data_IF_846467651977
#
_entry.id   IF_846467651977
#
_cell.length_a   1.000
_cell.length_b   1.000
_cell.length_c   1.000
_cell.angle_alpha   90.00
_cell.angle_beta   90.00
_cell.angle_gamma   90.00
#
_symmetry.space_group_name_H-M   'P 1'
#
loop_
_entity.id
_entity.type
_entity.pdbx_description
1 polymer ?
#
# COMPACT_ATOMS: atom_id res chain seq x y z
N UNK A 1 1.12 23.04 8.18
CA UNK A 1 0.43 22.14 6.84
C UNK A 1 0.70 20.71 6.78
N UNK A 2 0.15 19.82 7.07
CA UNK A 2 0.09 18.68 6.98
C UNK A 2 -0.23 17.77 5.88
N UNK A 3 0.45 16.86 5.81
CA UNK A 3 0.13 16.09 4.64
C UNK A 3 0.08 14.50 4.57
N UNK A 4 -1.31 13.32 4.55
CA UNK A 4 -0.85 12.62 4.40
C UNK A 4 -1.00 11.82 2.78
N UNK A 5 -0.27 10.91 2.80
CA UNK A 5 -0.06 10.14 1.32
C UNK A 5 -0.47 8.92 1.91
N UNK A 6 -1.56 8.46 1.05
CA UNK A 6 -2.15 6.99 0.74
C UNK A 6 -1.22 5.98 -0.09
N UNK A 7 -1.27 4.46 0.52
CA UNK A 7 -0.44 3.90 -0.48
C UNK A 7 -0.94 3.20 -1.87
N UNK A 8 -2.10 2.51 -1.58
CA UNK A 8 -2.57 1.48 -2.77
C UNK A 8 -3.13 2.12 -3.51
N UNK A 9 -2.96 2.30 -4.86
CA UNK A 9 -3.17 2.62 -5.88
C UNK A 9 -3.04 4.45 -5.91
N UNK A 10 -2.09 5.00 -5.10
CA UNK A 10 -1.59 6.39 -5.43
C UNK A 10 -0.46 6.76 -5.02
N UNK A 11 0.24 5.63 -4.45
CA UNK A 11 2.04 5.73 -4.18
C UNK A 11 2.46 4.52 -4.94
N UNK A 12 1.77 3.45 -4.98
CA UNK A 12 2.46 1.68 -4.98
C UNK A 12 0.90 1.29 -5.90
N UNK A 13 1.62 0.51 -7.00
CA UNK A 13 0.32 0.27 -7.98
C UNK A 13 0.23 -1.25 -7.52
N UNK A 14 -1.11 -0.98 -6.18
CA UNK A 14 -1.78 -2.30 -5.83
C UNK A 14 -2.41 -2.76 -6.96
N UNK A 15 -2.70 -1.94 -7.76
CA UNK A 15 -3.65 -3.10 -8.74
C UNK A 15 -2.98 -4.00 -10.06
N UNK A 16 -1.65 -3.54 -10.01
CA UNK A 16 -1.09 -4.29 -10.80
C UNK A 16 0.07 -5.12 -10.31
N UNK A 17 -0.33 -5.35 -8.74
CA UNK A 17 0.82 -6.27 -7.78
C UNK A 17 -1.10 -7.38 -7.79
N UNK A 18 -2.13 -6.85 -7.96
CA UNK A 18 -3.46 -7.73 -7.49
C UNK A 18 -3.75 -8.56 -9.14
N UNK A 19 -3.35 -7.43 -10.59
CA UNK A 19 -3.41 -8.15 -11.97
C UNK A 19 -2.38 -9.51 -12.15
N UNK A 20 -1.22 -9.11 -11.53
CA UNK A 20 -0.09 -10.74 -11.24
C UNK A 20 -0.68 -11.53 -10.83
N UNK A 21 -1.32 -11.98 -9.72
CA UNK A 21 -1.76 -12.85 -9.49
C UNK A 21 -3.28 -13.41 -9.39
N UNK A 22 -4.06 -12.59 -10.31
CA UNK A 22 -5.63 -12.45 -10.60
C UNK A 22 -5.53 -12.44 -11.88
N UNK A 23 -4.79 -12.01 -12.80
CA UNK A 23 -5.04 -11.37 -13.99
C UNK A 23 -5.93 -10.63 -13.75
N UNK A 24 -6.57 -9.55 -13.21
CA UNK A 24 -7.41 -8.54 -12.85
C UNK A 24 -7.41 -7.92 -12.25
N UNK A 25 -7.89 -6.32 -12.58
CA UNK A 25 -8.05 -5.14 -11.59
C UNK A 25 -8.14 -5.38 -10.53
N UNK A 26 -8.35 -5.05 -9.01
CA UNK A 26 -8.89 -5.31 -7.91
C UNK A 26 -10.07 -5.49 -8.29
N UNK A 27 -11.01 -3.78 -8.78
CA UNK A 27 -11.92 -3.77 -9.25
C UNK A 27 -13.06 -4.66 -10.39
N UNK A 28 -12.17 -4.69 -10.92
CA UNK A 28 -12.63 -5.66 -11.80
C UNK A 28 -12.92 -7.63 -11.37
N UNK A 29 -12.21 -7.60 -10.14
CA UNK A 29 -12.74 -9.18 -9.34
C UNK A 29 -14.56 -9.10 -8.61
N UNK A 30 -14.78 -9.44 -9.06
CA UNK A 30 -16.50 -10.22 -8.48
C UNK A 30 -15.83 -10.29 -6.92
N UNK A 31 -17.18 -10.20 -6.26
CA UNK A 31 -16.97 -9.66 -4.48
C UNK A 31 -16.41 -11.84 -4.13
N UNK A 32 -16.65 -12.51 -4.43
CA UNK A 32 -16.10 -14.25 -4.22
C UNK A 32 -14.82 -13.86 -5.19
N UNK A 33 -14.11 -13.68 -5.84
CA UNK A 33 -12.89 -13.35 -6.73
C UNK A 33 -12.49 -12.41 -5.52
N UNK A 34 -12.55 -11.49 -4.96
CA UNK A 34 -11.92 -10.66 -3.81
C UNK A 34 -11.29 -11.30 -2.81
N UNK A 35 -13.04 -11.79 -2.17
CA UNK A 35 -12.44 -12.82 -1.16
C UNK A 35 -11.62 -14.04 -1.04
N UNK A 36 -11.46 -14.57 -2.43
CA UNK A 36 -10.18 -15.58 -2.81
C UNK A 36 -9.39 -15.03 -2.79
N UNK A 37 -9.13 -14.01 -3.07
CA UNK A 37 -8.01 -12.95 -3.45
C UNK A 37 -7.56 -13.16 -1.68
N UNK A 38 -8.29 -11.96 -1.06
CA UNK A 38 -7.83 -12.09 0.40
C UNK A 38 -7.14 -13.91 0.96
N UNK A 39 -7.85 -14.50 0.89
CA UNK A 39 -7.57 -15.89 1.66
C UNK A 39 -7.06 -16.89 0.96
N UNK A 40 -6.99 -16.54 -0.73
CA UNK A 40 -5.84 -17.75 -0.81
C UNK A 40 -4.64 -17.72 -1.39
N UNK A 41 -4.82 -15.97 -1.48
CA UNK A 41 -3.87 -15.78 -3.01
C UNK A 41 -2.70 -14.85 -2.57
N UNK A 42 -3.67 -14.09 -1.53
CA UNK A 42 -2.76 -13.38 -0.94
C UNK A 42 -1.52 -13.29 0.24
N UNK A 43 -0.56 -12.81 0.41
CA UNK A 43 0.34 -13.15 1.67
C UNK A 43 0.91 -11.60 1.74
N UNK A 44 1.78 -11.41 2.91
CA UNK A 44 1.74 -10.16 3.58
C UNK A 44 3.10 -10.10 2.46
N UNK A 45 3.92 -10.93 1.72
CA UNK A 45 5.07 -10.20 1.11
C UNK A 45 4.43 -9.92 -0.38
N UNK A 46 3.09 -9.89 -0.59
CA UNK A 46 2.55 -9.47 -1.75
C UNK A 46 3.12 -7.69 -1.59
N UNK A 47 3.02 -6.95 -0.69
CA UNK A 47 3.17 -5.69 -0.38
C UNK A 47 4.53 -5.21 -0.82
N UNK A 48 5.40 -6.05 -0.51
CA UNK A 48 7.24 -5.67 -1.06
C UNK A 48 7.37 -5.97 -1.97
N UNK A 49 6.57 -6.57 -3.17
CA UNK A 49 6.57 -6.52 -4.71
C UNK A 49 5.90 -5.23 -5.42
N UNK A 50 5.58 -4.90 -4.68
CA UNK A 50 4.56 -3.19 -5.30
C UNK A 50 5.45 -2.49 -5.80
N UNK A 51 5.15 -1.76 -6.98
CA UNK A 51 6.19 -1.14 -7.52
C UNK A 51 5.54 0.53 -7.32
N UNK A 52 6.48 1.36 -7.09
CA UNK A 52 5.70 2.58 -6.74
C UNK A 52 5.40 3.46 -8.13
N UNK A 53 5.09 4.48 -7.79
CA UNK A 53 4.70 5.70 -8.68
C UNK A 53 6.16 5.89 -9.40
N UNK A 54 6.21 5.91 -10.59
CA UNK A 54 7.35 6.26 -11.27
C UNK A 54 8.31 7.43 -10.50
N UNK A 55 7.66 8.28 -10.28
CA UNK A 55 7.99 9.86 -9.91
C UNK A 55 7.88 9.55 -8.48
N UNK A 56 7.69 9.07 -7.76
CA UNK A 56 7.20 9.05 -5.88
C UNK A 56 8.23 9.77 -5.35
N UNK A 57 9.70 9.25 -5.58
CA UNK A 57 10.63 10.02 -4.74
C UNK A 57 10.93 11.78 -5.31
N UNK A 58 10.29 11.62 -6.35
CA UNK A 58 10.76 13.64 -6.80
C UNK A 58 9.39 14.69 -6.15
N UNK A 59 8.05 13.15 -6.05
CA UNK A 59 7.10 13.74 -5.49
C UNK A 59 7.49 13.71 -3.76
N UNK A 60 8.11 13.08 -3.12
CA UNK A 60 8.15 12.82 -1.69
C UNK A 60 9.68 14.59 -1.56
N UNK A 61 10.37 14.59 -2.38
CA UNK A 61 11.54 15.60 -2.32
C UNK A 61 10.53 17.15 -2.41
N UNK A 62 9.80 16.94 -3.43
CA UNK A 62 9.20 18.43 -3.42
C UNK A 62 8.00 18.42 -2.18
N UNK A 63 7.32 17.48 -1.86
CA UNK A 63 6.50 17.82 -0.70
C UNK A 63 7.11 17.50 0.98
N UNK A 64 8.05 17.25 1.06
CA UNK A 64 9.28 17.76 2.53
C UNK A 64 9.39 19.47 2.44
N UNK A 65 10.14 19.81 0.94
CA UNK A 65 10.15 21.19 1.13
C UNK A 65 8.97 22.01 1.34
N UNK A 66 7.61 21.60 1.15
CA UNK A 66 6.88 22.56 0.99
C UNK A 66 5.64 22.25 1.93
N UNK A 67 5.90 21.27 3.09
CA UNK A 67 5.43 21.19 3.73
C UNK A 67 5.42 20.70 5.64
N UNK A 68 5.05 20.74 6.26
CA UNK A 68 5.73 21.21 7.88
C UNK A 68 5.82 19.19 7.76
N UNK A 69 4.77 18.58 8.05
CA UNK A 69 4.85 16.96 8.10
C UNK A 69 4.42 16.67 6.34
N UNK A 70 5.00 15.63 6.26
CA UNK A 70 4.58 14.44 5.24
C UNK A 70 4.91 13.25 5.73
N UNK A 71 3.76 11.94 5.90
CA UNK A 71 3.50 10.93 6.07
C UNK A 71 2.67 10.50 5.36
N UNK A 72 3.07 8.62 5.42
CA UNK A 72 2.19 8.03 5.00
C UNK A 72 1.35 7.87 5.61
N UNK A 73 -0.21 7.57 5.44
CA UNK A 73 -1.40 7.05 6.22
C UNK A 73 -2.14 6.10 5.50
N UNK A 74 -2.08 4.68 5.60
CA UNK A 74 -2.47 3.67 4.56
C UNK A 74 -2.94 2.31 5.61
N UNK A 75 -4.16 1.97 5.41
CA UNK A 75 -4.76 0.68 5.94
C UNK A 75 -4.08 -0.60 6.07
N UNK A 76 -4.40 -1.72 6.97
CA UNK A 76 -3.97 -2.98 6.99
C UNK A 76 -5.73 -3.91 6.22
N UNK A 77 -5.34 -5.14 5.64
CA UNK A 77 -6.07 -5.43 4.99
C UNK A 77 -7.43 -5.99 6.29
N UNK A 78 -8.48 -6.02 6.09
CA UNK A 78 -9.52 -6.28 7.26
C UNK A 78 -9.94 -7.83 7.12
N UNK A 79 -9.82 -8.46 5.57
CA UNK A 79 -9.98 -10.13 5.67
C UNK A 79 -9.04 -10.68 6.23
N UNK A 80 -7.78 -9.86 6.35
CA UNK A 80 -6.72 -10.57 6.77
C UNK A 80 -6.00 -9.87 7.98
N UNK A 81 -6.77 -9.74 9.39
CA UNK A 81 -6.71 -9.53 10.25
C UNK A 81 -5.35 -10.19 11.09
N UNK A 82 -5.83 -11.70 11.12
CA UNK A 82 -4.62 -12.51 11.93
C UNK A 82 -3.60 -12.01 11.18
N UNK A 83 -2.87 -11.85 10.08
CA UNK A 83 -1.55 -11.10 9.52
C UNK A 83 -1.49 -9.55 9.66
N UNK A 84 -1.88 -9.02 10.43
CA UNK A 84 -2.04 -7.44 10.18
C UNK A 84 -0.26 -6.85 10.71
N UNK A 85 0.19 -7.73 11.65
CA UNK A 85 1.69 -7.55 12.07
C UNK A 85 2.45 -7.57 10.76
N UNK A 86 2.52 -8.43 9.95
CA UNK A 86 3.06 -9.11 9.01
C UNK A 86 2.97 -8.03 7.90
N UNK A 87 1.85 -8.03 7.66
CA UNK A 87 0.93 -6.79 6.43
C UNK A 87 1.66 -5.30 7.10
N UNK A 88 1.58 -4.66 8.34
CA UNK A 88 2.34 -3.69 8.68
C UNK A 88 3.97 -3.26 8.16
N UNK A 89 4.53 -5.13 8.54
CA UNK A 89 5.94 -4.92 8.61
C UNK A 89 6.34 -4.70 7.17
N UNK A 90 5.74 -5.56 5.86
CA UNK A 90 5.67 -5.21 4.96
C UNK A 90 5.82 -4.05 3.87
N UNK A 91 4.54 -3.49 4.30
CA UNK A 91 4.21 -2.06 4.15
C UNK A 91 5.50 -1.10 4.05
N UNK A 92 5.83 -1.39 5.68
CA UNK A 92 7.18 -0.12 6.35
C UNK A 92 8.16 -0.74 5.43
N UNK A 93 8.47 -1.99 4.89
CA UNK A 93 9.97 -3.03 4.18
C UNK A 93 9.92 -2.08 2.92
N UNK A 94 8.70 -1.98 2.06
CA UNK A 94 8.54 -1.47 0.69
C UNK A 94 8.19 -0.12 0.61
N UNK A 95 8.05 0.59 1.91
CA UNK A 95 8.61 1.87 1.66
C UNK A 95 9.74 2.80 1.60
N UNK A 96 10.65 2.18 2.64
CA UNK A 96 12.46 1.47 3.07
C UNK A 96 13.28 1.44 2.18
N UNK A 97 12.56 0.47 1.25
CA UNK A 97 13.26 0.29 0.46
C UNK A 97 13.32 0.55 -1.17
N UNK A 98 12.07 1.96 -1.03
CA UNK A 98 11.72 2.61 -2.36
C UNK A 98 12.28 3.83 -2.20
N UNK A 99 12.19 4.22 -1.26
CA UNK A 99 12.04 6.03 -0.95
C UNK A 99 13.83 6.60 -0.41
N UNK A 100 14.54 7.26 -1.10
CA UNK A 100 15.75 7.72 -0.70
C UNK A 100 15.64 8.93 0.19
N UNK A 101 14.67 9.02 0.74
CA UNK A 101 13.85 10.24 1.92
C UNK A 101 13.26 9.58 3.01
N UNK A 102 13.60 9.21 4.21
CA UNK A 102 12.67 8.72 5.71
C UNK A 102 11.46 9.53 5.21
N UNK A 103 10.33 8.36 5.10
CA UNK A 103 9.14 9.26 5.40
C UNK A 103 8.18 7.95 6.53
N UNK A 104 7.82 8.52 7.44
CA UNK A 104 7.16 7.85 8.55
C UNK A 104 5.65 7.35 7.70
N UNK A 105 5.35 6.02 8.10
CA UNK A 105 4.32 5.09 7.92
C UNK A 105 3.15 5.37 8.95
N UNK A 106 2.14 5.77 9.14
CA UNK A 106 1.04 5.97 9.75
C UNK A 106 -0.08 4.76 9.15
N UNK A 107 -0.40 3.55 10.26
CA UNK A 107 -1.48 2.86 9.73
C UNK A 107 -2.38 3.01 10.63
N UNK A 108 -3.75 3.43 9.52
CA UNK A 108 -5.28 4.38 10.09
C UNK A 108 -5.95 2.35 10.96
N UNK A 109 -7.23 3.03 10.97
CA UNK A 109 -7.88 1.62 11.10
C UNK A 109 -7.82 0.28 9.64
N UNK A 110 -7.74 -0.84 10.10
CA UNK A 110 -8.35 -1.88 9.10
C UNK A 110 -9.44 -0.95 7.64
N UNK A 111 -9.02 -1.40 6.64
CA UNK A 111 -9.60 -0.57 5.43
C UNK A 111 -10.95 -1.16 5.67
N UNK A 112 -11.68 -0.53 5.44
CA UNK A 112 -13.36 -0.78 5.33
C UNK A 112 -13.63 -1.10 3.91
N UNK A 113 -13.16 -2.30 3.49
CA UNK A 113 -13.35 -3.26 1.91
C UNK A 113 -14.11 -2.61 1.23
N UNK A 114 -13.76 -1.63 0.23
CA UNK A 114 -15.27 -1.00 -0.74
C UNK A 114 -14.97 -2.10 -1.43
#
# INVERSE_FOLDING_TARGET
MHIFLDMDNVSYDFNGGVKKLTGKLYDELTENERLDFWHYKFTPDFFKDLKPDPYLNECIVFLKNSFESVRFLTALPFHRKDLAHQCMSAKLECVRNTLDTPIPVTFGPFAIDK
#
